data_IF_601562468709
#
_entry.id   IF_601562468709
#
_cell.length_a   1.000
_cell.length_b   1.000
_cell.length_c   1.000
_cell.angle_alpha   90.00
_cell.angle_beta   90.00
_cell.angle_gamma   90.00
#
_symmetry.space_group_name_H-M   'P 1'
#
loop_
_entity.id
_entity.type
_entity.pdbx_description
1 polymer ?
#
# COMPACT_ATOMS: atom_id res chain seq x y z
N UNK A 1 -11.19 -19.46 3.76
CA UNK A 1 -10.58 -18.96 5.31
C UNK A 1 -11.09 -17.70 5.45
N UNK A 2 -12.12 -17.16 5.96
CA UNK A 2 -12.41 -16.09 6.34
C UNK A 2 -11.50 -15.01 7.69
N UNK A 3 -11.96 -14.11 7.90
CA UNK A 3 -11.26 -13.08 9.04
C UNK A 3 -10.92 -14.27 10.37
N UNK A 4 -11.92 -15.14 10.70
CA UNK A 4 -11.75 -15.64 12.03
C UNK A 4 -10.92 -17.29 11.73
N UNK A 5 -10.70 -17.95 10.82
CA UNK A 5 -10.38 -18.89 10.34
C UNK A 5 -8.69 -18.63 10.56
N UNK A 6 -8.19 -19.55 12.34
CA UNK A 6 -6.91 -20.14 12.46
C UNK A 6 -6.21 -20.72 12.43
N UNK A 7 -5.42 -20.29 11.46
CA UNK A 7 -4.46 -21.40 10.97
C UNK A 7 -3.37 -21.49 12.06
N UNK A 8 -2.79 -22.77 12.10
CA UNK A 8 -1.74 -23.43 13.16
C UNK A 8 -0.62 -23.03 12.32
N UNK A 9 0.56 -22.04 12.67
CA UNK A 9 1.95 -21.53 12.41
C UNK A 9 2.70 -22.84 13.11
N UNK A 10 2.72 -22.37 14.27
CA UNK A 10 4.12 -23.54 15.10
C UNK A 10 3.54 -23.79 16.06
N UNK A 11 3.99 -24.93 16.55
CA UNK A 11 3.62 -25.63 18.42
C UNK A 11 2.11 -25.45 18.34
N UNK A 12 1.94 -24.90 19.46
CA UNK A 12 0.34 -24.94 19.60
C UNK A 12 -0.47 -23.43 19.17
N UNK A 13 0.61 -22.82 18.37
CA UNK A 13 0.23 -21.32 18.35
C UNK A 13 -0.40 -20.92 16.76
N UNK A 14 -1.64 -20.19 17.00
CA UNK A 14 -2.67 -20.26 16.16
C UNK A 14 -2.79 -18.97 15.77
N UNK A 15 -3.34 -18.11 14.17
CA UNK A 15 -3.10 -16.68 14.23
C UNK A 15 -4.10 -16.66 13.22
N UNK A 16 -4.78 -15.61 13.26
CA UNK A 16 -6.50 -15.49 12.12
C UNK A 16 -5.55 -14.63 11.41
N UNK A 17 -6.58 -14.13 10.06
CA UNK A 17 -5.99 -13.17 9.26
C UNK A 17 -5.63 -11.55 10.10
N UNK A 18 -6.39 -11.25 10.81
CA UNK A 18 -6.14 -9.83 11.77
C UNK A 18 -5.04 -9.72 12.19
N UNK A 19 -4.29 -11.37 13.12
CA UNK A 19 -3.60 -10.93 13.48
C UNK A 19 -2.09 -11.28 13.18
N UNK A 20 -2.25 -11.91 11.82
CA UNK A 20 -1.39 -12.10 10.36
C UNK A 20 -1.12 -11.06 9.52
N UNK A 21 -1.73 -10.60 9.56
CA UNK A 21 -1.94 -9.04 8.57
C UNK A 21 -0.95 -7.86 9.67
N UNK A 22 -1.89 -7.81 10.65
CA UNK A 22 -1.19 -6.90 11.88
C UNK A 22 0.19 -7.13 12.30
N UNK A 23 0.66 -8.11 12.40
CA UNK A 23 1.98 -8.77 12.76
C UNK A 23 2.81 -9.03 11.86
N UNK A 24 2.43 -9.00 10.17
CA UNK A 24 3.32 -9.37 9.11
C UNK A 24 3.94 -11.06 9.29
N UNK A 25 2.73 -11.61 9.82
CA UNK A 25 3.16 -13.53 9.68
C UNK A 25 3.73 -13.77 8.53
N UNK A 26 4.77 -14.10 8.36
CA UNK A 26 5.50 -14.72 7.08
C UNK A 26 4.80 -16.35 6.77
N UNK A 27 4.82 -17.14 7.94
CA UNK A 27 4.40 -18.18 8.23
C UNK A 27 3.03 -18.65 7.54
N UNK A 28 2.32 -17.57 7.97
CA UNK A 28 0.36 -17.75 7.80
C UNK A 28 0.41 -17.47 6.73
N UNK A 29 1.16 -16.37 5.54
CA UNK A 29 1.00 -16.12 4.92
C UNK A 29 1.50 -16.84 3.46
N UNK A 30 2.47 -18.08 4.20
CA UNK A 30 3.28 -19.14 3.23
C UNK A 30 2.41 -20.40 3.39
N UNK A 31 1.99 -20.72 3.79
CA UNK A 31 0.44 -21.89 4.51
C UNK A 31 -0.95 -21.33 3.37
N UNK A 32 -1.21 -20.31 3.08
CA UNK A 32 -2.29 -19.41 2.92
C UNK A 32 -1.78 -19.30 1.46
N UNK A 33 -0.70 -19.23 0.66
CA UNK A 33 0.12 -18.86 -0.46
C UNK A 33 -0.48 -20.23 -1.58
N UNK A 34 0.58 -21.18 -0.57
CA UNK A 34 1.11 -22.47 -1.10
C UNK A 34 -0.60 -22.83 -0.95
N UNK A 35 -1.49 -23.17 -0.36
CA UNK A 35 -2.87 -23.56 -0.78
C UNK A 35 -3.64 -23.10 -1.64
N UNK A 36 -3.73 -21.39 -1.72
CA UNK A 36 -3.83 -20.57 -3.03
C UNK A 36 -3.82 -21.21 -4.34
N UNK A 37 -2.23 -21.54 -4.34
CA UNK A 37 -1.27 -21.95 -5.78
C UNK A 37 -1.11 -20.82 -6.73
N UNK A 38 -0.42 -20.87 -7.17
CA UNK A 38 0.64 -19.88 -8.34
C UNK A 38 -0.49 -19.51 -9.10
N UNK A 39 -1.01 -20.15 -9.84
CA UNK A 39 -2.35 -19.84 -10.89
C UNK A 39 -3.34 -18.58 -10.31
N UNK A 40 -3.89 -18.91 -9.21
CA UNK A 40 -5.13 -17.90 -8.49
C UNK A 40 -4.31 -16.99 -7.95
N UNK A 41 -2.83 -16.86 -7.44
CA UNK A 41 -2.12 -15.91 -7.10
C UNK A 41 -1.68 -14.85 -7.89
N UNK A 42 -1.19 -15.37 -9.03
CA UNK A 42 -0.64 -15.11 -10.41
C UNK A 42 -1.82 -14.21 -10.77
N UNK A 43 -3.25 -14.43 -10.97
CA UNK A 43 -4.26 -14.23 -11.52
C UNK A 43 -4.80 -12.74 -10.32
N UNK A 44 -5.25 -12.72 -9.31
CA UNK A 44 -5.01 -11.88 -8.60
C UNK A 44 -3.71 -10.71 -8.22
N UNK A 45 -2.88 -11.10 -8.77
CA UNK A 45 -1.49 -10.19 -8.55
C UNK A 45 -1.57 -9.33 -9.55
N UNK A 46 -1.99 -9.78 -10.89
CA UNK A 46 -2.24 -9.31 -12.25
C UNK A 46 -3.31 -8.37 -12.38
N UNK A 47 -4.27 -8.84 -11.22
CA UNK A 47 -5.85 -7.86 -11.13
C UNK A 47 -5.44 -7.18 -10.45
N UNK A 48 -4.87 -6.84 -9.78
CA UNK A 48 -4.31 -5.55 -8.66
C UNK A 48 -2.96 -5.09 -9.35
N UNK A 49 -2.61 -5.25 -10.67
CA UNK A 49 -1.65 -4.17 -11.58
C UNK A 49 -0.23 -4.50 -11.46
N UNK A 50 0.04 -5.63 -10.45
CA UNK A 50 1.53 -5.90 -10.43
C UNK A 50 1.89 -6.46 -11.84
N UNK A 51 3.21 -6.23 -12.16
CA UNK A 51 3.58 -6.75 -14.05
C UNK A 51 3.14 -5.44 -14.38
N UNK A 52 2.16 -3.58 -14.21
CA UNK A 52 1.76 -3.39 -15.14
C UNK A 52 2.13 -1.93 -14.52
N UNK A 53 2.37 -1.21 -15.60
CA UNK A 53 2.44 1.08 -14.91
C UNK A 53 1.10 1.47 -14.44
N UNK A 54 1.47 1.72 -13.49
CA UNK A 54 -0.04 2.71 -12.80
C UNK A 54 -0.22 4.23 -13.45
N UNK A 55 0.31 4.66 -13.76
CA UNK A 55 0.64 5.62 -14.60
C UNK A 55 -0.44 5.69 -15.66
N UNK A 56 -1.19 7.07 -16.17
CA UNK A 56 -1.14 7.15 -17.46
C UNK A 56 -0.06 8.10 -18.00
N UNK A 57 0.53 7.69 -19.17
CA UNK A 57 1.63 8.38 -19.64
C UNK A 57 2.22 8.93 -18.76
N UNK A 58 2.67 8.52 -17.66
CA UNK A 58 3.70 8.90 -16.64
C UNK A 58 4.76 8.66 -17.36
N UNK A 59 6.07 10.11 -18.10
CA UNK A 59 7.59 9.64 -18.40
C UNK A 59 7.90 9.14 -17.37
N UNK A 60 9.17 7.81 -17.98
CA UNK A 60 9.99 7.30 -17.24
C UNK A 60 9.53 6.44 -16.30
N UNK A 61 8.06 6.15 -15.71
CA UNK A 61 7.73 5.12 -15.29
C UNK A 61 8.10 3.52 -15.79
N UNK A 62 8.28 2.65 -14.93
CA UNK A 62 8.29 1.09 -15.58
C UNK A 62 7.81 0.15 -14.78
N UNK A 63 7.19 -0.67 -15.25
CA UNK A 63 6.22 -1.71 -14.61
C UNK A 63 7.17 -2.42 -13.65
N UNK A 64 6.58 -2.66 -12.48
CA UNK A 64 7.71 -3.74 -12.19
C UNK A 64 7.74 -4.94 -12.73
N UNK A 65 7.77 -5.90 -11.52
CA UNK A 65 8.39 -7.04 -12.21
C UNK A 65 7.18 -7.97 -11.47
N UNK A 66 6.61 -8.97 -12.23
CA UNK A 66 5.52 -10.10 -11.62
C UNK A 66 6.06 -11.44 -12.68
N UNK A 67 6.13 -12.31 -12.15
CA UNK A 67 6.95 -13.99 -12.97
C UNK A 67 5.68 -14.10 -13.50
N UNK A 68 5.83 -15.17 -15.23
CA UNK A 68 4.82 -16.04 -15.25
C UNK A 68 4.45 -17.19 -15.05
N UNK A 69 5.81 -17.53 -14.65
CA UNK A 69 5.76 -19.03 -14.14
C UNK A 69 6.10 -19.08 -12.36
N UNK A 70 5.67 -19.95 -11.83
CA UNK A 70 5.83 -20.51 -11.02
C UNK A 70 7.22 -20.27 -10.26
N UNK A 71 8.19 -20.43 -9.10
CA UNK A 71 9.73 -20.14 -8.68
C UNK A 71 10.06 -21.46 -8.91
N UNK A 72 11.55 -22.04 -9.74
CA UNK A 72 11.75 -22.68 -9.63
C UNK A 72 13.05 -22.93 -8.86
N UNK A 73 12.74 -24.15 -8.04
CA UNK A 73 13.91 -24.30 -6.73
C UNK A 73 13.26 -23.02 -5.41
N UNK A 74 12.22 -22.27 -5.36
CA UNK A 74 11.91 -22.35 -4.19
C UNK A 74 10.06 -22.41 -3.78
N UNK A 75 10.33 -22.34 -2.67
CA UNK A 75 8.58 -22.72 -2.36
C UNK A 75 7.81 -21.73 -2.94
N UNK A 76 6.59 -22.23 -3.33
CA UNK A 76 5.50 -20.92 -3.86
C UNK A 76 5.64 -19.95 -2.60
N UNK A 77 5.18 -20.56 -1.12
CA UNK A 77 4.82 -20.22 0.48
C UNK A 77 6.08 -18.68 0.72
N UNK A 78 7.29 -18.89 0.09
CA UNK A 78 8.11 -17.81 0.20
C UNK A 78 7.81 -16.55 -0.85
N UNK A 79 7.55 -17.24 -2.15
CA UNK A 79 6.98 -15.83 -2.55
C UNK A 79 5.90 -14.77 -2.26
N UNK A 80 5.03 -16.18 -1.88
CA UNK A 80 3.70 -15.32 -1.59
C UNK A 80 3.54 -14.43 -0.25
N UNK A 81 4.94 -15.38 0.66
CA UNK A 81 4.98 -14.20 2.15
C UNK A 81 6.00 -12.92 1.99
N UNK A 82 7.09 -13.69 1.31
CA UNK A 82 8.53 -12.96 1.49
C UNK A 82 8.23 -11.68 0.25
N UNK A 83 7.00 -11.64 -0.93
CA UNK A 83 7.25 -11.42 -2.12
C UNK A 83 8.67 -11.50 -3.06
N UNK A 84 9.41 -12.77 -2.62
CA UNK A 84 10.44 -12.83 -3.42
C UNK A 84 10.36 -13.24 -5.28
N UNK A 85 11.08 -12.46 -5.74
CA UNK A 85 11.28 -13.00 -7.26
C UNK A 85 9.79 -11.43 -7.80
N UNK A 86 9.56 -10.66 -7.08
CA UNK A 86 8.22 -9.65 -7.07
C UNK A 86 9.03 -8.52 -6.86
N UNK A 87 8.97 -7.97 -7.85
CA UNK A 87 9.44 -6.49 -7.81
C UNK A 87 8.19 -5.16 -7.73
N UNK A 88 7.88 -4.20 -7.28
CA UNK A 88 6.95 -3.34 -7.16
C UNK A 88 7.31 -1.77 -7.05
N UNK A 89 6.49 -0.97 -7.67
CA UNK A 89 7.11 0.65 -8.05
C UNK A 89 6.29 1.31 -6.65
N UNK A 90 6.62 1.98 -6.46
CA UNK A 90 5.56 2.47 -5.38
C UNK A 90 4.19 3.71 -5.47
N UNK A 91 4.71 3.81 -7.56
CA UNK A 91 2.76 4.03 -8.22
C UNK A 91 2.12 3.00 -8.25
N UNK A 92 2.68 1.56 -8.64
CA UNK A 92 2.16 0.41 -8.07
C UNK A 92 1.10 0.24 -6.89
N UNK A 93 1.91 0.27 -5.62
CA UNK A 93 1.81 0.28 -4.43
C UNK A 93 0.50 0.87 -4.54
N UNK A 94 0.53 2.66 -4.45
CA UNK A 94 -0.17 3.96 -4.32
C UNK A 94 -1.34 2.90 -5.16
N UNK A 95 -1.09 2.98 -6.38
CA UNK A 95 -2.56 2.53 -7.05
C UNK A 95 -3.45 1.37 -6.41
N UNK A 96 -2.66 0.34 -6.31
CA UNK A 96 -3.84 -0.95 -5.67
C UNK A 96 -3.91 -0.75 -4.16
N UNK A 97 -3.05 0.26 -3.17
CA UNK A 97 -3.99 0.72 -2.34
C UNK A 97 -5.13 1.91 -2.50
N UNK A 98 -4.98 2.87 -3.31
CA UNK A 98 -6.55 3.69 -3.84
C UNK A 98 -7.37 2.70 -4.14
N UNK A 99 -7.47 1.41 -4.80
CA UNK A 99 -8.66 0.43 -4.69
C UNK A 99 -9.16 -0.07 -3.34
N UNK A 100 -7.88 -0.52 -2.69
CA UNK A 100 -8.59 -0.77 -1.29
C UNK A 100 -8.85 0.34 -0.29
N UNK A 101 -9.00 1.73 -0.52
CA UNK A 101 -9.55 2.62 0.07
C UNK A 101 -10.47 3.11 -0.56
N UNK A 102 -11.31 3.11 -1.62
CA UNK A 102 -12.22 3.55 -2.47
C UNK A 102 -13.27 2.41 -2.85
N UNK A 103 -13.28 1.30 -2.56
CA UNK A 103 -14.41 -0.12 -2.49
C UNK A 103 -14.13 -0.36 -4.04
N UNK A 104 -12.50 -0.29 -4.69
CA UNK A 104 -11.84 -1.35 -5.46
C UNK A 104 -12.01 -1.17 -6.79
N UNK A 105 -11.89 0.54 -6.64
CA UNK A 105 -12.04 1.26 -8.49
C UNK A 105 -10.43 1.27 -8.31
N UNK A 106 -9.42 1.02 -9.30
CA UNK A 106 -8.49 0.86 -9.64
C UNK A 106 -8.23 1.60 -10.97
N UNK A 107 -7.53 3.39 -10.24
CA UNK A 107 -7.25 4.51 -11.00
C UNK A 107 -5.96 4.07 -12.01
N UNK A 108 -5.96 4.64 -13.00
CA UNK A 108 -4.83 5.30 -13.76
C UNK A 108 -4.13 6.46 -12.52
N UNK A 109 -2.98 6.58 -12.64
CA UNK A 109 -2.82 7.40 -11.66
C UNK A 109 -2.28 8.78 -12.75
N UNK A 110 -2.28 10.03 -12.48
CA UNK A 110 -2.77 11.08 -13.16
C UNK A 110 -2.22 12.30 -12.61
N UNK A 111 -0.53 12.85 -13.38
CA UNK A 111 -0.25 13.74 -12.70
C UNK A 111 0.22 14.90 -13.68
N UNK A 112 -1.01 15.81 -13.65
CA UNK A 112 -1.00 16.63 -14.37
C UNK A 112 -0.10 17.98 -14.13
N UNK A 113 0.56 18.69 -14.92
CA UNK A 113 1.65 19.42 -14.74
C UNK A 113 1.66 20.88 -15.27
N UNK A 114 0.49 21.42 -15.79
CA UNK A 114 -0.05 22.39 -16.10
C UNK A 114 -0.96 23.17 -15.57
N UNK A 115 -1.67 24.45 -15.27
CA UNK A 115 -2.84 24.34 -15.12
C UNK A 115 -4.39 23.81 -15.86
N UNK A 116 -3.56 23.93 -17.24
CA UNK A 116 -4.86 23.73 -18.01
C UNK A 116 -4.72 22.14 -17.41
N UNK A 117 -4.01 20.99 -17.70
CA UNK A 117 -4.24 19.55 -17.83
C UNK A 117 -4.47 19.49 -16.04
N UNK A 118 -4.12 20.77 -15.15
CA UNK A 118 -5.40 20.45 -13.84
C UNK A 118 -6.71 20.45 -13.74
N UNK A 119 -7.17 21.83 -14.47
CA UNK A 119 -8.17 22.10 -15.24
C UNK A 119 -9.07 20.66 -15.69
N UNK A 120 -9.13 20.16 -16.90
CA UNK A 120 -9.19 19.45 -17.83
C UNK A 120 -8.82 17.87 -17.06
N UNK A 121 -8.72 18.12 -15.89
CA UNK A 121 -8.40 16.56 -15.05
C UNK A 121 -9.97 15.61 -14.86
N UNK A 122 -9.69 14.23 -15.56
CA UNK A 122 -10.93 13.82 -15.30
C UNK A 122 -10.25 12.21 -14.82
N UNK A 123 -10.52 12.12 -13.95
CA UNK A 123 -9.96 10.26 -13.34
C UNK A 123 -10.00 9.55 -14.29
N UNK A 124 -8.94 8.34 -14.56
CA UNK A 124 -9.72 7.47 -15.51
C UNK A 124 -9.44 6.02 -15.11
N UNK A 125 -10.59 5.28 -14.71
CA UNK A 125 -10.72 4.01 -14.24
C UNK A 125 -9.67 3.22 -15.35
N UNK A 126 -8.62 2.48 -14.57
CA UNK A 126 -8.41 1.22 -15.39
C UNK A 126 -9.02 -0.09 -15.24
N UNK A 127 -9.51 -0.43 -13.93
CA UNK A 127 -10.70 -1.73 -13.65
C UNK A 127 -11.12 -1.48 -12.34
N UNK A 128 -12.20 -2.05 -12.20
CA UNK A 128 -13.05 -2.11 -11.42
C UNK A 128 -12.90 -3.73 -10.50
N UNK A 129 -12.64 -3.44 -9.35
CA UNK A 129 -12.47 -5.17 -8.32
C UNK A 129 -13.28 -5.14 -7.53
N UNK A 130 -14.23 -6.35 -7.49
CA UNK A 130 -15.02 -7.25 -6.54
C UNK A 130 -14.50 -7.36 -5.23
N UNK A 131 -14.12 -6.34 -4.56
CA UNK A 131 -13.11 -6.55 -3.31
C UNK A 131 -14.12 -6.02 -2.03
N UNK A 132 -15.25 -4.77 -2.78
CA UNK A 132 -15.40 -4.33 -1.82
C UNK A 132 -16.08 -5.32 -0.35
N UNK A 133 -17.09 -6.30 -0.63
CA UNK A 133 -17.35 -7.35 0.51
C UNK A 133 -16.36 -7.97 1.29
N UNK A 134 -14.88 -7.74 0.76
CA UNK A 134 -13.77 -8.78 1.61
C UNK A 134 -13.17 -7.73 2.61
N UNK A 135 -12.85 -6.35 1.91
CA UNK A 135 -12.62 -5.01 3.20
C UNK A 135 -12.78 -5.02 4.73
N UNK A 136 -13.89 -5.52 4.80
CA UNK A 136 -14.47 -5.56 6.80
C UNK A 136 -13.38 -6.73 7.37
N UNK A 137 -12.63 -7.69 6.47
CA UNK A 137 -11.85 -8.63 6.85
C UNK A 137 -10.69 -8.37 6.53
N UNK A 138 -10.27 -7.23 5.74
CA UNK A 138 -8.71 -6.74 5.52
C UNK A 138 -8.51 -5.95 6.52
N UNK A 139 -9.40 -4.83 6.57
CA UNK A 139 -9.58 -3.36 7.32
C UNK A 139 -8.64 -3.29 8.66
N UNK A 140 -9.56 -4.29 9.48
CA UNK A 140 -8.78 -4.35 10.98
C UNK A 140 -7.13 -5.34 11.05
N UNK A 141 -6.79 -5.87 10.02
CA UNK A 141 -5.87 -6.51 10.16
C UNK A 141 -4.54 -5.04 9.85
N UNK A 142 -5.10 -4.54 8.60
CA UNK A 142 -4.14 -2.99 8.77
C UNK A 142 -4.15 -2.14 9.41
N UNK A 143 -5.66 -1.97 10.36
CA UNK A 143 -5.71 -0.94 11.45
C UNK A 143 -4.49 -1.42 12.27
N UNK A 144 -4.52 -3.05 12.66
CA UNK A 144 -4.03 -3.65 13.68
C UNK A 144 -2.45 -3.59 13.80
N UNK A 145 -2.21 -3.44 12.41
CA UNK A 145 -0.42 -3.10 12.00
C UNK A 145 -0.10 -2.07 12.91
N UNK A 146 -0.80 -0.71 12.29
CA UNK A 146 -0.34 1.04 12.91
C UNK A 146 -0.50 0.81 14.41
N UNK A 147 -1.72 -0.04 15.23
CA UNK A 147 -2.06 0.35 16.32
C UNK A 147 -1.16 -0.26 17.48
N UNK A 148 -0.70 -1.66 17.06
CA UNK A 148 -0.38 -2.55 17.61
C UNK A 148 0.81 -3.42 17.05
N UNK A 149 0.97 -3.42 15.76
CA UNK A 149 1.56 -4.27 14.96
C UNK A 149 2.78 -3.37 14.74
N UNK A 150 3.05 -4.18 13.19
CA UNK A 150 4.52 -3.85 12.90
C UNK A 150 4.79 -2.37 12.40
N UNK A 151 3.68 -1.69 12.42
CA UNK A 151 3.67 -0.16 11.71
C UNK A 151 2.95 0.75 13.10
N UNK A 152 3.38 0.54 14.49
CA UNK A 152 2.98 1.10 15.60
C UNK A 152 3.84 2.33 15.28
N UNK A 153 4.60 2.57 15.10
CA UNK A 153 5.87 4.20 14.56
C UNK A 153 5.03 5.12 14.00
N UNK A 154 3.89 4.53 13.02
CA UNK A 154 3.32 5.75 12.55
C UNK A 154 2.28 6.52 13.56
N UNK A 155 2.11 6.35 14.90
CA UNK A 155 1.72 7.01 15.41
C UNK A 155 0.62 8.25 15.22
N UNK A 156 -0.11 7.95 14.51
CA UNK A 156 -1.11 8.69 13.50
C UNK A 156 -2.25 9.51 14.42
N UNK A 157 -2.89 10.58 14.32
CA UNK A 157 -4.16 11.04 15.27
C UNK A 157 -5.04 10.13 15.40
N UNK A 158 -5.64 9.12 16.64
CA UNK A 158 -6.37 8.70 16.78
C UNK A 158 -8.18 9.19 16.47
N UNK A 159 -8.16 10.66 15.91
CA UNK A 159 -9.51 10.75 15.26
C UNK A 159 -9.47 10.53 13.87
N UNK A 160 -8.39 10.35 13.29
CA UNK A 160 -8.03 10.45 11.74
C UNK A 160 -7.88 8.67 11.38
N UNK A 161 -8.28 7.94 11.78
CA UNK A 161 -7.76 6.50 12.03
C UNK A 161 -6.92 6.29 10.44
N UNK A 162 -6.27 5.87 10.03
CA UNK A 162 -5.36 4.90 9.43
C UNK A 162 -4.77 3.45 9.18
N UNK A 163 -5.18 2.90 7.86
CA UNK A 163 -4.95 1.52 7.72
C UNK A 163 -3.58 1.64 7.06
N UNK A 164 -2.51 0.73 7.14
CA UNK A 164 -1.37 0.53 6.88
C UNK A 164 -1.02 -0.90 6.52
N UNK A 165 0.34 -1.31 5.88
CA UNK A 165 1.08 -2.19 5.94
C UNK A 165 2.79 -1.64 6.07
N UNK A 166 3.66 -3.00 6.70
CA UNK A 166 5.05 -2.45 6.39
C UNK A 166 5.18 -3.40 5.53
N UNK A 167 6.91 -3.19 4.48
CA UNK A 167 7.58 -4.09 4.03
C UNK A 167 9.17 -3.80 4.40
N UNK A 168 9.67 -4.81 4.47
CA UNK A 168 11.05 -4.27 4.82
C UNK A 168 11.78 -5.58 3.78
N UNK A 169 12.49 -5.28 2.97
CA UNK A 169 13.86 -5.82 2.05
C UNK A 169 15.15 -5.44 2.36
N UNK A 170 15.78 -6.34 2.26
CA UNK A 170 17.35 -6.06 1.63
C UNK A 170 17.89 -7.15 0.70
N UNK A 171 19.10 -6.46 0.17
CA UNK A 171 19.51 -6.68 -1.14
C UNK A 171 21.07 -6.61 -1.22
N UNK A 172 21.94 -6.93 -0.95
CA UNK A 172 23.08 -6.39 -1.63
C UNK A 172 23.73 -5.09 -0.44
N UNK A 173 23.53 -5.20 1.20
CA UNK A 173 23.63 -4.33 1.91
C UNK A 173 22.99 -3.29 1.55
N UNK A 174 21.79 -3.15 0.99
CA UNK A 174 21.47 -1.68 0.87
C UNK A 174 19.56 -2.28 1.54
N UNK A 175 19.21 -1.80 2.54
CA UNK A 175 17.89 -2.26 3.00
C UNK A 175 17.24 -1.07 2.44
N UNK A 176 16.03 -1.82 2.29
CA UNK A 176 14.57 -0.89 1.88
C UNK A 176 13.39 -1.26 3.11
N UNK A 177 12.75 -0.15 3.03
CA UNK A 177 12.14 0.23 4.23
C UNK A 177 10.72 0.83 3.81
N UNK A 178 9.39 -0.33 3.46
CA UNK A 178 8.26 0.62 2.96
C UNK A 178 6.80 0.71 3.97
N UNK A 179 6.51 1.62 3.41
CA UNK A 179 5.03 1.64 4.30
C UNK A 179 4.29 2.22 2.78
N UNK A 180 2.87 1.03 2.94
CA UNK A 180 1.99 1.66 2.50
C UNK A 180 0.73 1.94 3.19
N UNK A 181 0.19 3.05 3.05
CA UNK A 181 -1.01 3.53 4.12
C UNK A 181 -2.36 3.59 3.71
N UNK A 182 -3.75 3.92 4.00
CA UNK A 182 -4.57 5.28 3.49
C UNK A 182 -5.50 5.17 4.53
N UNK A 183 -6.10 6.58 4.38
CA UNK A 183 -7.53 6.70 5.56
C UNK A 183 -8.52 6.65 4.24
N UNK A 184 -9.47 6.52 4.76
CA UNK A 184 -10.91 6.08 4.06
C UNK A 184 -12.28 6.92 5.09
N UNK A 185 -11.27 7.49 5.72
CA UNK A 185 -12.84 8.45 6.63
C UNK A 185 -12.29 10.37 6.46
N UNK A 186 -13.19 10.92 6.92
CA UNK A 186 -13.26 12.24 6.70
C UNK A 186 -13.49 12.39 5.39
N UNK A 187 -13.53 13.75 5.22
CA UNK A 187 -13.64 14.95 3.86
C UNK A 187 -12.88 14.93 2.87
N UNK A 188 -11.16 14.37 3.01
CA UNK A 188 -10.62 14.43 2.33
C UNK A 188 -10.01 12.80 2.59
N UNK A 189 -9.48 12.13 1.71
CA UNK A 189 -9.28 10.42 1.43
C UNK A 189 -7.51 10.80 1.04
N UNK A 190 -6.36 10.02 1.49
CA UNK A 190 -5.39 9.77 1.37
C UNK A 190 -4.82 7.94 0.96
N UNK A 191 -3.86 8.15 -0.07
CA UNK A 191 -3.22 7.09 -0.28
C UNK A 191 -1.32 7.99 0.28
N UNK A 192 -0.64 7.54 1.10
CA UNK A 192 0.28 7.20 1.58
C UNK A 192 1.51 5.98 1.42
N UNK A 193 2.28 6.32 0.31
CA UNK A 193 3.42 5.50 -0.12
C UNK A 193 5.05 6.19 0.13
N UNK A 194 5.51 5.40 1.35
CA UNK A 194 6.80 6.27 2.24
C UNK A 194 7.79 4.81 1.76
N UNK A 195 8.91 4.94 0.75
CA UNK A 195 9.91 4.42 0.35
C UNK A 195 11.36 4.48 1.22
N UNK A 196 12.40 3.99 1.55
CA UNK A 196 13.05 4.29 2.17
C UNK A 196 14.29 3.27 1.63
N UNK A 197 15.06 4.30 1.18
CA UNK A 197 16.48 3.32 1.08
C UNK A 197 18.11 3.51 1.72
N UNK A 198 18.81 2.98 1.79
CA UNK A 198 19.99 2.97 2.68
C UNK A 198 20.30 2.09 3.55
N UNK A 199 21.27 2.49 4.62
CA UNK A 199 22.08 1.66 5.36
C UNK A 199 20.95 1.40 6.84
N UNK A 200 21.97 1.30 7.65
CA UNK A 200 21.63 0.74 9.30
C UNK A 200 19.89 2.06 9.23
N UNK A 201 19.17 1.19 10.16
CA UNK A 201 18.08 1.93 10.72
C UNK A 201 17.07 2.37 9.27
N UNK A 202 17.19 2.08 7.94
CA UNK A 202 15.91 2.07 7.17
C UNK A 202 15.23 0.36 7.36
N UNK A 203 13.86 0.70 7.57
CA UNK A 203 13.09 -0.36 7.73
C UNK A 203 11.56 0.10 7.72
N UNK A 204 10.43 -1.07 7.78
CA UNK A 204 9.01 -0.75 7.24
C UNK A 204 8.55 -0.04 8.27
N UNK A 205 8.98 -0.34 10.00
CA UNK A 205 8.58 0.74 10.88
C UNK A 205 9.16 1.90 10.71
N UNK A 206 10.30 2.52 9.99
CA UNK A 206 11.02 4.13 10.00
C UNK A 206 9.79 4.64 8.99
N UNK A 207 10.18 4.02 7.74
CA UNK A 207 9.06 4.16 6.65
C UNK A 207 7.32 4.72 7.36
N UNK A 208 7.06 3.89 7.81
CA UNK A 208 5.92 3.90 8.76
C UNK A 208 5.65 5.61 9.65
N UNK A 209 6.87 5.67 10.17
CA UNK A 209 6.93 6.91 11.38
C UNK A 209 7.02 8.29 10.29
N UNK A 210 7.10 8.14 9.29
CA UNK A 210 7.67 9.48 8.61
C UNK A 210 5.86 9.38 7.74
N UNK A 211 5.66 8.50 7.20
CA UNK A 211 3.95 8.60 6.72
C UNK A 211 3.04 9.23 7.92
N UNK A 212 3.57 8.51 9.23
CA UNK A 212 2.75 9.03 10.37
C UNK A 212 2.72 10.28 10.79
N UNK A 213 3.83 11.14 10.73
CA UNK A 213 4.09 12.40 10.53
C UNK A 213 3.09 12.93 9.47
N UNK A 214 3.33 13.06 8.48
CA UNK A 214 2.68 13.50 7.49
C UNK A 214 1.02 13.65 7.58
N UNK A 215 0.40 12.44 8.33
CA UNK A 215 -1.03 12.54 8.54
C UNK A 215 -1.09 13.38 9.75
N UNK A 216 -0.33 13.20 10.84
CA UNK A 216 -0.18 14.02 12.36
C UNK A 216 -0.41 15.92 11.52
N UNK A 217 0.75 16.40 10.97
CA UNK A 217 0.52 17.81 10.40
C UNK A 217 -0.51 17.73 9.43
N UNK A 218 -1.36 16.96 8.62
CA UNK A 218 -2.08 17.58 7.87
C UNK A 218 -3.22 17.10 9.28
N UNK A 219 -3.59 16.65 10.23
CA UNK A 219 -4.55 16.67 10.95
C UNK A 219 -4.22 17.93 11.56
N UNK A 220 -3.49 18.25 12.03
CA UNK A 220 -3.24 19.40 12.79
C UNK A 220 -3.85 20.73 12.10
N UNK A 221 -3.31 20.84 10.65
CA UNK A 221 -4.19 21.81 9.48
C UNK A 221 -5.74 21.68 9.59
N UNK A 222 -6.36 20.83 9.75
CA UNK A 222 -7.66 20.50 9.19
C UNK A 222 -8.05 20.57 7.87
N UNK A 223 -7.08 18.90 7.39
CA UNK A 223 -7.29 18.98 6.38
C UNK A 223 -8.12 17.79 5.96
N UNK A 224 -8.18 16.62 6.89
CA UNK A 224 -9.24 16.16 6.93
C UNK A 224 -10.77 16.28 7.32
N UNK A 225 -10.64 17.45 8.10
CA UNK A 225 -11.92 17.54 8.36
C UNK A 225 -12.57 18.51 8.04
N UNK A 226 -11.80 19.21 6.84
CA UNK A 226 -12.82 20.85 5.77
C UNK A 226 -12.70 20.07 4.44
N UNK A 227 -13.75 20.65 3.89
CA UNK A 227 -14.29 20.60 2.49
C UNK A 227 -12.58 21.71 1.91
N UNK A 228 -11.96 20.85 1.47
CA UNK A 228 -10.71 21.65 0.57
C UNK A 228 -11.34 21.66 -0.23
N UNK A 229 -12.00 22.61 -1.67
CA UNK A 229 -11.85 22.74 -2.66
C UNK A 229 -10.33 23.06 -3.68
N UNK A 230 -10.18 22.10 -3.62
CA UNK A 230 -8.36 21.92 -4.45
C UNK A 230 -8.96 22.14 -6.17
N UNK A 231 -8.95 23.75 -6.12
CA UNK A 231 -8.69 24.29 -7.07
C UNK A 231 -7.35 23.58 -7.92
N UNK A 232 -7.66 23.52 -9.21
CA UNK A 232 -5.94 22.79 -9.98
C UNK A 232 -5.32 23.97 -9.97
N UNK A 233 -5.42 25.16 -9.85
CA UNK A 233 -4.75 25.86 -9.21
C UNK A 233 -3.47 26.40 -7.92
N UNK A 234 -4.23 25.73 -7.20
CA UNK A 234 -3.79 25.94 -6.07
C UNK A 234 -2.70 24.86 -5.93
N UNK A 235 -2.60 24.13 -6.70
CA UNK A 235 -1.48 22.60 -6.75
C UNK A 235 -0.25 23.41 -7.45
N UNK A 236 -0.33 23.85 -8.71
CA UNK A 236 0.48 24.45 -9.08
C UNK A 236 1.43 26.16 -8.54
N UNK A 237 0.90 26.71 -8.14
CA UNK A 237 1.21 27.89 -7.10
C UNK A 237 2.42 27.05 -6.23
N UNK A 238 2.45 26.18 -5.44
CA UNK A 238 3.54 26.10 -4.48
C UNK A 238 4.54 25.48 -4.97
N UNK A 239 5.13 25.36 -6.42
CA UNK A 239 6.31 25.48 -7.23
C UNK A 239 6.88 26.68 -7.22
N UNK A 240 6.54 27.98 -6.48
CA UNK A 240 6.85 29.15 -6.83
C UNK A 240 8.24 29.44 -5.49
N UNK A 241 7.91 28.58 -4.42
CA UNK A 241 8.83 29.01 -2.94
C UNK A 241 10.04 28.59 -2.65
N UNK A 242 10.32 27.97 -3.74
CA UNK A 242 12.26 28.22 -4.29
C UNK A 242 12.76 28.49 -4.99
N UNK A 243 13.12 29.82 -5.67
CA UNK A 243 13.72 30.94 -6.31
C UNK A 243 14.03 32.16 -5.22
N UNK A 244 14.55 32.28 -4.65
CA UNK A 244 15.55 33.48 -4.21
C UNK A 244 17.29 32.51 -3.52
#
# INVERSE_FOLDING_TARGET
IDRDTAIRIYGRTRLNLTEALARSNNPFFSILGTKLGFSRFSYYARLFGLGEKAGLNIEGEKPGVFPSEPPRGSPLGIMTSFGEGISLTPLQLAAMLSAFANGGNLYYLQYPRSLEEVRDFVPRVKRRLDIEQWLPDIKPGMMGAVEYGTARRANYDPNEPVMGKTGTCTENRTHLGWFGSFNDVGHNKLVVVVLLTGGSGVSGPAAAQIAGNMYKQLSEGSFFAKDWHFSPSALVSAQSCCSQ
#
